data_IF_740354566537
#
_entry.id   IF_740354566537
#
_cell.length_a   1.000
_cell.length_b   1.000
_cell.length_c   1.000
_cell.angle_alpha   90.00
_cell.angle_beta   90.00
_cell.angle_gamma   90.00
#
_symmetry.space_group_name_H-M   'P 1'
#
loop_
_entity.id
_entity.type
_entity.pdbx_description
1 polymer ?
#
# COMPACT_ATOMS: atom_id res chain seq x y z
N UNK A 1 36.80 17.88 -5.94
CA UNK A 1 37.33 16.24 -6.36
C UNK A 1 37.59 15.59 -5.21
N UNK A 2 36.79 15.91 -4.05
CA UNK A 2 37.22 14.75 -2.87
C UNK A 2 36.10 14.10 -2.48
N UNK A 3 34.90 14.13 -3.02
CA UNK A 3 33.75 13.15 -2.99
C UNK A 3 33.63 11.90 -3.59
N UNK A 4 34.59 11.48 -4.44
CA UNK A 4 34.36 10.29 -5.25
C UNK A 4 35.71 9.27 -4.53
N UNK A 5 36.76 9.92 -4.06
CA UNK A 5 37.71 8.91 -2.99
C UNK A 5 37.07 8.52 -1.52
N UNK A 6 35.60 8.49 -1.23
CA UNK A 6 34.98 7.98 -0.41
C UNK A 6 34.02 7.01 -0.49
N UNK A 7 33.67 7.01 -2.07
CA UNK A 7 32.54 6.19 -2.83
C UNK A 7 33.56 4.77 -3.04
N UNK A 8 34.13 5.14 -3.53
CA UNK A 8 35.22 3.48 -3.38
C UNK A 8 36.05 2.85 -2.62
N UNK A 9 35.74 3.41 -1.17
CA UNK A 9 36.31 2.99 -0.02
C UNK A 9 35.22 1.91 1.12
N UNK A 10 33.69 2.39 0.64
CA UNK A 10 32.68 1.72 1.20
C UNK A 10 32.60 0.51 0.18
N UNK A 11 32.39 1.11 -1.62
CA UNK A 11 32.54 -0.78 -1.96
C UNK A 11 33.09 -1.47 -2.18
N UNK A 12 34.90 -1.13 -1.69
CA UNK A 12 35.60 -2.33 -1.56
C UNK A 12 35.21 -3.02 0.02
N UNK A 13 34.69 -2.59 0.91
CA UNK A 13 34.47 -2.96 2.25
C UNK A 13 33.32 -3.86 2.34
N UNK A 14 32.33 -3.53 1.22
CA UNK A 14 30.84 -4.72 1.29
C UNK A 14 31.45 -6.08 0.35
N UNK A 15 32.27 -6.06 -0.49
CA UNK A 15 32.55 -7.31 -1.17
C UNK A 15 34.24 -8.35 -0.73
N UNK A 16 33.98 -7.71 0.77
CA UNK A 16 35.02 -8.66 1.38
C UNK A 16 34.31 -9.84 2.19
N UNK A 17 33.41 -10.00 2.31
CA UNK A 17 32.93 -10.62 3.43
C UNK A 17 31.41 -11.51 3.25
N UNK A 18 31.04 -11.49 2.03
CA UNK A 18 30.07 -13.17 1.77
C UNK A 18 31.20 -14.31 1.11
N UNK A 19 32.47 -14.71 1.36
CA UNK A 19 33.02 -16.07 1.19
C UNK A 19 32.86 -17.01 2.26
N UNK A 20 32.58 -17.99 2.67
CA UNK A 20 32.40 -19.71 3.15
C UNK A 20 31.16 -20.33 3.69
N UNK A 21 31.09 -21.20 3.19
CA UNK A 21 30.22 -22.27 4.05
C UNK A 21 28.88 -22.45 3.62
N UNK A 22 28.78 -23.20 2.23
CA UNK A 22 29.39 -25.18 2.15
C UNK A 22 28.64 -26.11 2.97
N UNK A 23 27.44 -26.26 2.66
CA UNK A 23 26.76 -27.58 2.21
C UNK A 23 26.22 -28.11 3.74
N UNK A 24 25.74 -29.53 3.66
CA UNK A 24 24.44 -30.00 3.01
C UNK A 24 24.02 -31.03 4.28
N UNK A 25 22.51 -31.37 4.09
CA UNK A 25 22.23 -32.87 4.04
C UNK A 25 20.26 -32.83 4.00
N UNK A 26 20.18 -33.86 3.56
CA UNK A 26 18.29 -34.15 3.61
C UNK A 26 17.67 -34.14 5.00
N UNK A 27 16.50 -34.53 4.92
CA UNK A 27 15.41 -34.95 6.14
C UNK A 27 14.23 -35.24 5.41
N UNK A 28 13.68 -35.59 4.84
CA UNK A 28 12.24 -36.85 4.65
C UNK A 28 11.31 -36.08 5.75
N UNK A 29 10.34 -35.62 5.25
CA UNK A 29 9.16 -36.41 6.06
C UNK A 29 7.86 -35.65 5.14
N UNK A 30 7.25 -36.89 4.54
CA UNK A 30 5.48 -36.50 3.98
C UNK A 30 4.53 -36.33 4.50
N UNK A 31 3.14 -35.49 3.74
CA UNK A 31 2.01 -36.63 4.61
C UNK A 31 1.60 -36.71 3.70
N UNK A 32 0.26 -37.31 4.25
CA UNK A 32 -0.96 -38.15 3.79
C UNK A 32 -1.38 -37.47 3.16
N UNK A 33 -1.89 -38.07 2.76
CA UNK A 33 -3.31 -37.68 1.53
C UNK A 33 -4.52 -38.11 2.48
N UNK A 34 -5.18 -36.89 3.12
CA UNK A 34 -6.84 -37.36 3.59
C UNK A 34 -7.50 -36.81 2.58
N UNK A 35 -8.67 -37.73 1.99
CA UNK A 35 -9.90 -37.68 1.62
C UNK A 35 -10.62 -36.80 2.36
N UNK A 36 -11.09 -35.75 1.96
CA UNK A 36 -11.88 -35.04 2.49
C UNK A 36 -13.44 -34.81 1.40
N UNK A 37 -14.31 -35.63 1.15
CA UNK A 37 -15.78 -35.60 0.98
C UNK A 37 -16.41 -34.24 1.05
N UNK A 38 -16.86 -33.32 1.05
CA UNK A 38 -18.05 -32.44 1.55
C UNK A 38 -18.99 -32.76 0.68
N UNK A 39 -20.18 -32.69 0.93
CA UNK A 39 -21.69 -32.57 0.31
C UNK A 39 -22.02 -31.60 -0.85
N UNK A 40 -22.49 -32.03 -1.57
CA UNK A 40 -23.60 -31.14 -2.38
C UNK A 40 -24.36 -30.53 -1.00
N UNK A 41 -24.81 -28.97 -0.33
CA UNK A 41 -25.97 -28.44 0.06
C UNK A 41 -27.03 -27.22 -1.09
N UNK A 42 -26.95 -27.36 -1.78
CA UNK A 42 -27.71 -26.37 -2.45
C UNK A 42 -29.14 -25.81 -1.58
N UNK A 43 -29.31 -24.79 -1.04
CA UNK A 43 -30.26 -23.80 -0.70
C UNK A 43 -30.30 -22.46 -1.55
N UNK A 44 -31.82 -22.93 -1.60
CA UNK A 44 -32.53 -21.72 -2.45
C UNK A 44 -33.18 -21.36 -0.92
N UNK A 45 -32.62 -19.57 -1.39
CA UNK A 45 -33.39 -18.81 -0.05
C UNK A 45 -34.05 -17.69 -1.51
N UNK A 46 -35.16 -17.79 -1.13
CA UNK A 46 -36.32 -17.25 -2.25
C UNK A 46 -36.48 -15.54 -0.72
N UNK A 47 -36.56 -14.74 -1.43
CA UNK A 47 -36.25 -13.48 -0.58
C UNK A 47 -37.51 -12.46 -1.13
N UNK A 48 -38.91 -12.74 -0.32
CA UNK A 48 -40.21 -12.42 -0.47
C UNK A 48 -39.47 -10.70 -0.25
N UNK A 49 -40.64 -9.87 -1.32
CA UNK A 49 -40.97 -8.81 -0.95
C UNK A 49 -41.90 -8.45 0.53
N UNK A 50 -41.55 -7.52 1.12
CA UNK A 50 -42.39 -6.89 2.24
C UNK A 50 -41.95 -5.70 2.40
N UNK A 51 -43.39 -4.86 1.79
CA UNK A 51 -43.28 -3.22 1.98
C UNK A 51 -44.08 -2.91 3.44
N UNK A 52 -43.26 -2.36 4.29
CA UNK A 52 -44.40 -1.68 5.13
C UNK A 52 -43.44 -0.62 6.03
N UNK A 53 -44.44 0.55 5.27
CA UNK A 53 -43.98 2.03 5.59
C UNK A 53 -44.78 2.43 7.02
N UNK A 54 -44.01 2.87 7.85
CA UNK A 54 -44.82 3.86 9.25
C UNK A 54 -43.85 5.05 9.87
N UNK A 55 -44.47 6.33 9.87
CA UNK A 55 -43.62 7.73 9.99
C UNK A 55 -43.88 7.86 11.51
N UNK A 56 -42.30 8.75 11.44
CA UNK A 56 -42.58 9.84 12.67
C UNK A 56 -42.73 10.04 13.97
N UNK A 57 -41.86 10.44 14.50
CA UNK A 57 -41.86 11.30 15.71
C UNK A 57 -41.97 10.78 16.79
N UNK A 58 -40.64 11.36 17.79
CA UNK A 58 -40.74 11.53 19.32
C UNK A 58 -39.77 12.25 19.82
N UNK A 59 -40.05 13.68 20.33
CA UNK A 59 -39.09 14.39 20.85
C UNK A 59 -39.70 14.66 22.66
N UNK A 60 -38.58 14.53 23.77
CA UNK A 60 -38.95 14.95 24.35
C UNK A 60 -37.40 14.08 25.97
N UNK A 61 -36.99 15.21 26.14
CA UNK A 61 -36.75 15.38 27.55
C UNK A 61 -35.85 14.54 28.63
N UNK A 62 -34.55 14.85 28.73
CA UNK A 62 -34.09 16.00 30.42
C UNK A 62 -34.42 15.07 31.18
N UNK A 63 -33.06 14.32 31.62
CA UNK A 63 -33.11 14.55 33.27
C UNK A 63 -31.70 13.52 33.59
N UNK A 64 -30.54 13.82 33.76
CA UNK A 64 -30.08 14.20 34.83
C UNK A 64 -29.68 13.03 36.04
N UNK A 65 -28.02 12.82 36.95
CA UNK A 65 -28.13 12.01 37.42
C UNK A 65 -27.84 10.56 37.94
N UNK A 66 -27.00 10.19 37.84
CA UNK A 66 -26.11 9.55 39.17
C UNK A 66 -24.67 9.49 38.87
N UNK A 67 -24.46 10.30 40.31
CA UNK A 67 -23.15 9.81 40.70
C UNK A 67 -22.88 9.25 41.08
N UNK A 68 -21.78 8.20 40.69
CA UNK A 68 -20.41 7.47 42.11
C UNK A 68 -18.82 7.82 41.85
N UNK A 69 -18.67 8.42 42.73
CA UNK A 69 -17.32 8.07 43.42
C UNK A 69 -17.16 6.68 43.84
N UNK A 70 -15.87 6.21 43.06
CA UNK A 70 -15.02 5.22 44.11
C UNK A 70 -13.99 5.41 44.19
N UNK A 71 -13.13 6.51 45.07
CA UNK A 71 -11.73 6.50 45.66
C UNK A 71 -11.36 4.62 45.72
N UNK A 72 -10.09 4.56 45.17
CA UNK A 72 -9.39 3.32 46.21
C UNK A 72 -7.75 3.56 45.35
N UNK A 73 -7.09 4.26 46.31
CA UNK A 73 -5.82 4.26 47.35
C UNK A 73 -4.53 3.51 46.09
N UNK A 74 -3.51 4.39 46.23
CA UNK A 74 -2.30 3.87 46.33
C UNK A 74 -1.62 2.69 46.72
N UNK A 75 -1.14 1.94 46.07
CA UNK A 75 0.38 1.27 46.90
C UNK A 75 1.56 1.49 46.20
N UNK A 76 2.48 2.16 47.14
CA UNK A 76 3.93 1.95 46.23
C UNK A 76 4.22 0.85 47.07
N UNK A 77 5.50 0.61 46.02
CA UNK A 77 6.21 -0.60 46.56
C UNK A 77 7.46 -0.37 45.42
N UNK A 78 8.86 0.02 46.46
CA UNK A 78 10.23 0.36 45.67
C UNK A 78 10.79 -1.43 45.50
N UNK A 79 11.37 -1.37 44.50
CA UNK A 79 12.51 -1.98 44.75
C UNK A 79 13.93 -1.76 44.21
N UNK A 80 14.56 -1.68 45.27
CA UNK A 80 15.98 -1.63 45.01
C UNK A 80 17.11 -1.86 44.22
N UNK A 81 17.91 -1.70 43.91
CA UNK A 81 19.09 -1.67 43.25
C UNK A 81 19.55 -3.68 42.96
N UNK A 82 20.37 -4.17 41.90
CA UNK A 82 21.00 -4.88 41.32
C UNK A 82 21.67 -5.23 40.47
N UNK A 83 23.11 -4.09 40.24
CA UNK A 83 23.70 -4.06 38.84
C UNK A 83 25.07 -5.07 38.76
N UNK A 84 25.04 -5.64 37.38
CA UNK A 84 26.04 -5.96 37.00
C UNK A 84 26.33 -5.71 35.68
N UNK A 85 27.09 -4.82 35.40
CA UNK A 85 27.71 -4.35 34.13
C UNK A 85 28.26 -5.38 33.61
N UNK A 86 28.35 -5.19 32.10
CA UNK A 86 29.60 -5.51 31.08
C UNK A 86 29.08 -6.01 29.98
N UNK A 87 29.06 -5.26 28.69
CA UNK A 87 28.54 -5.01 27.59
C UNK A 87 28.13 -3.59 26.97
N UNK A 88 28.01 -2.61 27.48
CA UNK A 88 27.34 -1.55 26.27
C UNK A 88 28.48 -1.62 25.26
N UNK A 89 27.64 -2.23 24.80
CA UNK A 89 27.68 -1.90 22.93
C UNK A 89 26.49 -0.64 22.72
N UNK A 90 27.24 0.29 22.18
CA UNK A 90 26.68 1.46 22.01
C UNK A 90 25.41 1.15 21.06
N UNK A 91 24.04 1.16 21.55
CA UNK A 91 22.98 1.31 21.60
C UNK A 91 22.44 2.88 21.62
N UNK A 92 23.12 3.82 21.81
CA UNK A 92 23.04 5.22 21.67
C UNK A 92 22.76 5.90 20.38
N UNK A 93 22.98 4.97 19.08
CA UNK A 93 22.71 5.71 17.76
C UNK A 93 21.63 4.90 17.10
N UNK A 94 20.50 4.67 17.81
CA UNK A 94 19.25 4.01 17.30
C UNK A 94 18.16 5.56 18.27
N UNK A 95 18.30 6.29 18.53
CA UNK A 95 17.39 7.46 19.50
C UNK A 95 17.22 8.80 18.04
N UNK A 96 17.01 8.91 17.19
CA UNK A 96 16.65 9.65 16.26
C UNK A 96 16.65 9.19 14.87
N UNK A 97 15.04 8.20 14.83
CA UNK A 97 14.72 7.74 13.72
C UNK A 97 13.62 8.87 13.70
N UNK A 98 13.63 10.25 13.14
CA UNK A 98 12.35 11.35 12.88
C UNK A 98 11.70 10.13 12.22
N UNK A 99 10.38 9.71 12.35
CA UNK A 99 9.49 8.92 11.92
C UNK A 99 8.79 10.15 10.67
N UNK A 100 9.75 9.69 9.65
CA UNK A 100 9.72 10.12 8.26
C UNK A 100 8.14 9.80 7.50
N UNK A 101 7.07 10.49 7.60
CA UNK A 101 5.83 10.87 6.77
C UNK A 101 5.75 10.82 5.53
N UNK A 102 5.42 10.35 4.90
CA UNK A 102 5.04 10.64 3.44
C UNK A 102 4.10 12.11 3.36
N UNK A 103 4.74 13.04 2.66
CA UNK A 103 4.19 14.33 2.07
C UNK A 103 3.90 14.53 0.64
N UNK A 104 3.60 16.17 0.26
CA UNK A 104 3.43 16.53 -0.91
C UNK A 104 3.35 17.55 -1.46
N UNK A 105 4.73 17.80 -0.05
CA UNK A 105 4.88 20.00 0.08
C UNK A 105 6.71 20.04 -1.00
N UNK A 106 7.03 18.90 -1.38
CA UNK A 106 8.04 18.79 -2.06
C UNK A 106 8.00 19.19 -3.86
N UNK A 107 7.25 18.99 -4.50
CA UNK A 107 6.99 19.35 -5.30
C UNK A 107 5.49 20.02 -5.90
N UNK A 108 5.29 20.86 -7.00
CA UNK A 108 4.03 21.35 -7.10
C UNK A 108 3.03 20.13 -7.90
N UNK A 109 3.99 18.92 -8.55
CA UNK A 109 3.08 17.71 -9.13
C UNK A 109 4.02 16.63 -8.65
N UNK A 110 3.66 16.63 -7.27
CA UNK A 110 3.89 15.72 -6.25
C UNK A 110 2.68 14.42 -5.63
N UNK A 111 3.22 13.04 -6.49
CA UNK A 111 2.20 12.56 -6.09
C UNK A 111 0.98 12.20 -5.16
N UNK A 112 -0.36 12.01 -4.74
CA UNK A 112 -1.32 11.66 -3.80
C UNK A 112 -0.25 10.76 -3.24
N UNK A 113 -0.31 10.67 -1.59
CA UNK A 113 0.36 9.56 -0.85
C UNK A 113 0.29 8.04 -0.91
N UNK A 114 -0.99 7.90 -1.34
CA UNK A 114 -1.63 6.65 -1.84
C UNK A 114 -0.54 6.05 -3.14
N UNK A 115 -0.93 7.05 -4.14
CA UNK A 115 -0.01 7.06 -5.51
C UNK A 115 2.11 6.86 -5.10
N UNK A 116 2.37 7.06 -3.95
CA UNK A 116 3.92 7.46 -3.94
C UNK A 116 3.82 5.95 -2.96
N UNK A 117 3.01 5.42 -2.10
CA UNK A 117 3.06 4.06 -1.47
C UNK A 117 2.94 2.68 -3.01
N UNK A 118 2.50 2.77 -3.56
CA UNK A 118 2.05 2.05 -4.83
C UNK A 118 3.35 1.76 -5.52
N UNK A 119 3.74 3.01 -6.41
CA UNK A 119 5.20 3.11 -7.12
C UNK A 119 6.28 2.84 -5.95
N UNK A 120 6.26 3.34 -5.21
CA UNK A 120 7.36 3.33 -3.84
C UNK A 120 7.49 1.51 -3.78
N UNK A 121 6.58 0.75 -3.77
CA UNK A 121 6.03 -0.61 -3.23
C UNK A 121 6.92 -1.50 -4.25
N UNK A 122 6.45 -1.12 -5.64
CA UNK A 122 6.82 -1.78 -6.58
C UNK A 122 8.44 -1.46 -6.82
N UNK A 123 8.58 0.08 -6.68
CA UNK A 123 10.90 0.10 -7.04
C UNK A 123 11.44 -0.43 -5.40
N UNK A 124 10.79 -0.46 -4.98
CA UNK A 124 11.57 -1.21 -3.41
C UNK A 124 11.82 -3.08 -3.89
N UNK A 125 11.26 -3.61 -5.05
CA UNK A 125 11.26 -4.38 -5.40
C UNK A 125 13.00 -5.40 -5.92
N UNK A 126 13.51 -6.12 -5.40
CA UNK A 126 14.78 -6.27 -6.02
C UNK A 126 15.98 -5.36 -4.78
N UNK A 127 15.94 -4.20 -3.96
CA UNK A 127 16.52 -3.94 -3.31
C UNK A 127 16.39 -4.63 -1.44
N UNK A 128 17.39 -4.45 -0.86
CA UNK A 128 17.23 -5.03 0.65
C UNK A 128 16.21 -4.58 1.42
N UNK A 129 15.31 -3.68 0.84
CA UNK A 129 14.33 -3.05 1.79
C UNK A 129 12.86 -3.42 0.86
N UNK A 130 12.73 -4.63 -0.29
CA UNK A 130 11.83 -5.18 -0.48
C UNK A 130 10.67 -5.98 0.52
N UNK A 131 9.32 -5.41 0.16
CA UNK A 131 8.35 -5.92 0.98
C UNK A 131 8.46 -7.61 1.60
N UNK A 132 8.80 -7.87 2.98
CA UNK A 132 8.96 -9.37 3.23
C UNK A 132 7.45 -10.35 2.73
N UNK A 133 7.59 -11.36 3.03
CA UNK A 133 6.55 -12.66 2.86
C UNK A 133 5.23 -12.20 4.25
N UNK A 134 5.89 -11.82 4.71
CA UNK A 134 4.78 -11.32 6.28
C UNK A 134 3.93 -10.16 6.08
N UNK A 135 4.78 -9.03 5.47
CA UNK A 135 4.57 -7.82 4.95
C UNK A 135 2.98 -8.38 3.82
N UNK A 136 3.66 -8.97 2.99
CA UNK A 136 2.84 -8.88 1.40
C UNK A 136 1.92 -9.45 1.54
N UNK A 137 1.87 -10.32 2.95
CA UNK A 137 -0.12 -11.05 3.13
C UNK A 137 -0.75 -9.71 3.65
N UNK A 138 -0.38 -9.34 4.82
CA UNK A 138 -1.17 -7.72 5.42
C UNK A 138 -1.25 -7.03 3.97
N UNK A 139 -0.24 -6.30 3.19
CA UNK A 139 -0.28 -5.35 2.59
C UNK A 139 -1.52 -5.95 1.52
N UNK A 140 -1.24 -7.19 0.92
CA UNK A 140 -2.53 -7.54 -0.08
C UNK A 140 -4.06 -7.48 0.74
N UNK A 141 -4.64 -7.41 1.67
CA UNK A 141 -5.67 -7.27 2.32
C UNK A 141 -5.57 -5.81 2.33
N UNK A 142 -4.98 -4.95 2.84
CA UNK A 142 -5.07 -3.62 2.90
C UNK A 142 -5.06 -3.29 1.12
N UNK A 143 -4.39 -3.25 0.30
CA UNK A 143 -4.41 -2.42 -1.18
C UNK A 143 -5.95 -3.16 -1.77
N UNK A 144 -6.28 -4.26 -1.29
CA UNK A 144 -7.26 -4.83 -1.98
C UNK A 144 -8.85 -4.43 -1.55
N UNK A 145 -8.74 -4.04 -0.09
CA UNK A 145 -9.51 -3.31 0.25
C UNK A 145 -9.69 -1.39 -0.10
N UNK A 146 -8.92 -1.02 -0.13
CA UNK A 146 -7.90 0.46 -0.51
C UNK A 146 -8.65 0.48 -1.92
N UNK A 147 -8.54 -0.74 -2.83
CA UNK A 147 -8.87 -0.95 -4.45
C UNK A 147 -10.48 -1.09 -4.35
N UNK A 148 -10.96 -1.68 -3.40
CA UNK A 148 -12.38 -1.87 -3.80
C UNK A 148 -13.15 -0.27 -3.06
N UNK A 149 -12.86 -0.01 -2.19
CA UNK A 149 -13.41 1.30 -1.57
C UNK A 149 -13.29 2.21 -2.97
N UNK A 150 -12.24 2.77 -3.53
CA UNK A 150 -12.29 3.68 -5.06
C UNK A 150 -13.05 2.77 -5.75
N UNK A 151 -12.84 1.77 -6.19
CA UNK A 151 -13.55 1.25 -7.29
C UNK A 151 -15.46 1.50 -6.89
N UNK A 152 -16.03 1.24 -5.80
CA UNK A 152 -17.35 1.19 -5.94
C UNK A 152 -17.88 2.79 -5.30
N UNK A 153 -17.06 3.56 -5.62
CA UNK A 153 -17.27 5.25 -5.52
C UNK A 153 -18.33 5.69 -4.09
N UNK A 154 -18.33 4.51 -3.43
CA UNK A 154 -18.53 4.61 -1.68
C UNK A 154 -18.82 4.72 -0.52
N UNK A 155 -17.10 4.72 -0.90
CA UNK A 155 -15.85 4.70 -0.06
C UNK A 155 -15.96 6.24 0.47
N UNK A 156 -16.19 6.52 2.24
CA UNK A 156 -15.71 8.17 2.23
C UNK A 156 -14.23 8.05 2.08
N UNK A 157 -14.02 9.60 1.87
CA UNK A 157 -12.42 9.60 1.75
C UNK A 157 -11.73 9.71 3.34
N UNK A 158 -12.54 9.57 4.11
CA UNK A 158 -11.92 9.28 5.50
C UNK A 158 -11.70 7.61 5.35
N UNK A 159 -12.01 7.14 5.17
CA UNK A 159 -11.82 5.45 4.93
C UNK A 159 -10.84 5.27 4.22
N UNK A 160 -10.94 5.47 3.28
CA UNK A 160 -10.16 5.18 2.02
C UNK A 160 -8.50 5.50 2.94
N UNK A 161 -8.13 7.03 3.01
CA UNK A 161 -7.23 7.76 4.17
C UNK A 161 -6.81 6.61 5.47
N UNK A 162 -8.15 6.19 6.30
CA UNK A 162 -7.45 5.04 7.19
C UNK A 162 -6.95 4.20 6.84
N UNK A 163 -7.16 3.20 5.44
CA UNK A 163 -6.51 2.31 4.76
C UNK A 163 -5.10 2.25 4.94
N UNK A 164 -4.91 3.67 3.65
CA UNK A 164 -3.44 3.68 3.30
C UNK A 164 -2.53 4.13 4.64
N UNK A 165 -3.80 4.68 5.78
CA UNK A 165 -2.03 5.26 6.71
C UNK A 165 -2.20 3.92 7.49
N UNK A 166 -3.11 2.76 7.69
CA UNK A 166 -2.56 1.37 8.12
C UNK A 166 -1.75 0.59 7.29
N UNK A 167 -1.65 0.80 5.69
CA UNK A 167 -1.18 0.21 4.94
C UNK A 167 0.54 0.94 5.06
N UNK A 168 1.04 2.23 5.63
CA UNK A 168 1.88 2.52 6.23
C UNK A 168 2.83 2.01 7.13
N UNK A 169 1.66 1.60 8.24
CA UNK A 169 1.85 1.39 9.56
C UNK A 169 2.32 -0.24 9.35
N UNK A 170 2.29 -0.90 8.31
CA UNK A 170 1.98 -2.13 7.92
C UNK A 170 4.26 -2.45 7.73
N UNK A 171 4.78 -1.32 6.92
CA UNK A 171 5.28 -1.04 6.43
C UNK A 171 6.39 -0.81 7.61
N UNK A 172 7.96 -1.13 7.18
CA UNK A 172 9.10 -0.55 8.09
C UNK A 172 9.40 0.86 7.85
N UNK A 173 10.01 1.91 8.73
CA UNK A 173 10.48 2.71 8.80
C UNK A 173 11.24 3.08 7.72
N UNK A 174 12.22 2.42 7.34
CA UNK A 174 13.00 2.27 6.76
C UNK A 174 12.60 2.67 5.33
N UNK A 175 11.41 1.37 5.09
CA UNK A 175 10.83 1.13 3.60
C UNK A 175 10.30 2.85 3.31
N UNK A 176 9.53 3.10 4.01
CA UNK A 176 8.66 4.74 4.03
C UNK A 176 9.71 5.64 3.65
N UNK A 177 10.75 5.85 4.96
CA UNK A 177 11.81 6.87 4.58
C UNK A 177 12.52 7.12 2.90
N UNK A 178 12.60 5.10 2.72
CA UNK A 178 13.11 5.13 1.01
C UNK A 178 12.25 5.36 0.29
N UNK A 179 11.38 5.26 0.48
CA UNK A 179 9.94 5.86 -0.58
C UNK A 179 9.96 7.02 -0.69
N UNK A 180 9.94 8.46 0.58
CA UNK A 180 10.32 9.69 0.31
C UNK A 180 11.03 9.87 -0.07
N UNK A 181 12.20 9.67 0.05
CA UNK A 181 13.31 10.04 -0.88
C UNK A 181 13.37 9.76 -2.33
N UNK A 182 12.75 9.01 -2.93
CA UNK A 182 12.44 8.77 -4.06
C UNK A 182 11.66 10.27 -4.82
N UNK A 183 11.00 10.89 -4.09
CA UNK A 183 10.04 12.15 -4.34
C UNK A 183 9.07 12.08 -5.45
N UNK A 184 8.53 11.21 -5.56
CA UNK A 184 7.49 10.08 -6.34
C UNK A 184 6.73 11.77 -7.26
N UNK A 185 7.07 12.66 -8.42
CA UNK A 185 5.91 13.24 -8.95
C UNK A 185 4.89 12.25 -10.32
N UNK A 186 4.66 13.13 -10.86
CA UNK A 186 3.71 12.60 -11.94
C UNK A 186 4.59 12.18 -12.82
N UNK A 187 6.08 13.09 -13.14
CA UNK A 187 6.72 12.39 -14.62
C UNK A 187 7.27 10.70 -13.87
N UNK A 188 7.72 10.72 -12.15
CA UNK A 188 7.64 9.17 -12.15
C UNK A 188 6.59 7.98 -12.30
N UNK A 189 4.96 8.73 -12.40
CA UNK A 189 4.55 7.73 -13.11
C UNK A 189 4.76 7.53 -14.60
N UNK A 190 4.54 8.56 -15.01
CA UNK A 190 4.70 8.12 -16.47
C UNK A 190 6.07 7.56 -16.64
N UNK A 191 7.21 7.57 -16.44
CA UNK A 191 8.20 6.87 -16.09
C UNK A 191 7.77 5.69 -15.61
N UNK A 192 7.33 5.20 -15.17
CA UNK A 192 6.59 3.43 -14.84
C UNK A 192 5.83 3.30 -15.36
N UNK A 193 5.03 4.00 -15.74
CA UNK A 193 3.88 3.00 -16.90
C UNK A 193 4.86 2.66 -18.18
N UNK A 194 5.60 3.65 -18.47
CA UNK A 194 6.50 2.84 -19.68
C UNK A 194 7.49 1.84 -19.82
N UNK A 195 8.16 2.37 -18.10
CA UNK A 195 8.98 0.88 -18.14
C UNK A 195 7.95 -0.39 -17.89
N UNK A 196 7.10 -0.30 -17.42
CA UNK A 196 5.68 -1.65 -17.21
C UNK A 196 5.25 -1.92 -18.71
N UNK A 197 5.08 -1.28 -19.71
CA UNK A 197 5.32 -1.68 -21.03
C UNK A 197 3.49 -1.16 -21.31
N UNK A 198 3.05 -0.17 -20.03
CA UNK A 198 1.77 -0.05 -20.35
C UNK A 198 1.96 1.66 -21.27
N UNK A 199 1.56 1.37 -22.31
CA UNK A 199 1.29 2.53 -23.48
C UNK A 199 0.30 3.12 -22.93
N UNK A 200 0.87 4.45 -22.52
CA UNK A 200 -0.42 4.98 -22.12
C UNK A 200 -1.08 5.25 -23.43
N UNK A 201 -2.20 4.85 -24.03
CA UNK A 201 -2.72 4.87 -25.80
C UNK A 201 -2.38 5.91 -26.67
N UNK A 202 -1.34 6.30 -27.53
CA UNK A 202 -0.84 6.47 -28.38
C UNK A 202 -2.24 6.04 -29.40
N UNK A 203 -2.89 6.45 -29.99
CA UNK A 203 -3.51 6.02 -31.01
C UNK A 203 -3.68 5.30 -31.86
N UNK A 204 -2.88 4.47 -31.69
CA UNK A 204 -2.04 3.16 -32.53
C UNK A 204 -1.73 1.76 -32.13
N UNK A 205 -2.81 1.32 -31.48
CA UNK A 205 -3.00 0.15 -30.93
C UNK A 205 -3.77 -0.67 -31.46
N UNK A 206 -3.82 -1.59 -32.46
CA UNK A 206 -4.67 -2.95 -33.20
C UNK A 206 -5.52 -3.21 -32.09
N UNK A 207 -6.69 -2.36 -32.20
CA UNK A 207 -8.29 -3.42 -32.02
C UNK A 207 -9.06 -3.86 -33.21
N UNK A 208 -8.96 -4.90 -33.41
CA UNK A 208 -9.92 -5.46 -34.92
C UNK A 208 -10.95 -5.15 -34.48
N UNK A 209 -11.97 -3.89 -34.45
CA UNK A 209 -12.99 -4.17 -34.56
C UNK A 209 -13.94 -3.09 -34.58
N UNK A 210 -14.40 -2.83 -36.17
CA UNK A 210 -15.55 -2.21 -36.00
C UNK A 210 -15.36 -0.35 -36.76
N UNK A 211 -14.43 -0.08 -38.36
CA UNK A 211 -15.12 0.57 -38.91
C UNK A 211 -16.39 1.75 -38.03
N UNK A 212 -15.81 2.54 -37.84
CA UNK A 212 -16.47 3.95 -38.21
C UNK A 212 -15.70 4.64 -37.60
N UNK A 213 -15.02 5.25 -38.28
CA UNK A 213 -14.23 6.74 -38.92
C UNK A 213 -15.30 7.83 -39.42
N UNK A 214 -16.03 8.29 -38.63
CA UNK A 214 -17.51 8.91 -38.90
C UNK A 214 -16.87 10.50 -39.22
N UNK A 215 -17.22 10.52 -40.46
CA UNK A 215 -16.79 12.06 -40.85
C UNK A 215 -16.93 13.41 -39.95
N UNK A 216 -16.03 14.32 -40.12
CA UNK A 216 -16.17 15.43 -39.27
C UNK A 216 -16.94 15.97 -38.84
N UNK A 217 -16.61 16.69 -37.55
CA UNK A 217 -17.66 17.54 -37.22
C UNK A 217 -16.49 18.27 -36.43
N UNK A 218 -16.19 19.47 -36.72
CA UNK A 218 -15.11 20.57 -36.47
C UNK A 218 -15.50 20.90 -35.06
N UNK A 219 -14.85 19.97 -34.22
CA UNK A 219 -14.74 20.66 -32.70
C UNK A 219 -14.31 21.73 -32.52
N UNK A 220 -15.21 22.70 -31.59
CA UNK A 220 -14.40 23.83 -31.59
C UNK A 220 -13.06 23.65 -30.67
N UNK A 221 -12.54 25.17 -30.69
CA UNK A 221 -11.28 24.72 -29.94
C UNK A 221 -11.11 24.52 -28.47
N UNK A 222 -12.15 25.01 -28.19
CA UNK A 222 -12.84 24.89 -26.70
C UNK A 222 -13.24 22.90 -26.40
N UNK A 223 -14.21 22.66 -27.44
CA UNK A 223 -14.40 21.36 -27.03
C UNK A 223 -12.97 20.28 -27.61
N UNK A 224 -12.60 20.63 -28.24
CA UNK A 224 -10.93 20.09 -28.55
C UNK A 224 -9.65 19.71 -27.07
N UNK A 225 -10.04 21.28 -26.48
CA UNK A 225 -9.36 20.98 -25.18
C UNK A 225 -9.81 20.75 -24.06
N UNK A 226 -11.66 20.52 -23.85
CA UNK A 226 -12.08 19.65 -22.78
C UNK A 226 -11.68 18.03 -23.38
N UNK A 227 -11.73 17.67 -24.51
CA UNK A 227 -12.11 16.32 -24.79
C UNK A 227 -10.09 15.77 -24.55
N UNK A 228 -8.91 16.71 -24.45
CA UNK A 228 -7.93 16.54 -24.68
C UNK A 228 -8.09 16.68 -23.26
N UNK A 229 -8.16 17.20 -22.22
CA UNK A 229 -8.10 17.57 -20.65
C UNK A 229 -8.73 15.46 -20.14
N UNK A 230 -9.98 15.41 -20.54
CA UNK A 230 -10.85 14.37 -20.31
C UNK A 230 -9.94 13.04 -20.36
N UNK A 231 -9.34 12.97 -22.09
CA UNK A 231 -8.46 12.00 -22.23
C UNK A 231 -6.76 11.89 -21.15
N UNK A 232 -6.18 13.35 -20.88
CA UNK A 232 -5.32 13.02 -20.41
C UNK A 232 -5.66 12.39 -18.75
N UNK A 233 -6.77 12.51 -18.16
CA UNK A 233 -7.61 12.18 -16.92
C UNK A 233 -7.32 10.21 -16.98
N UNK A 234 -8.43 10.32 -18.43
CA UNK A 234 -8.48 8.99 -18.43
C UNK A 234 -7.62 7.80 -18.36
N UNK A 235 -6.36 8.59 -18.93
CA UNK A 235 -4.92 7.65 -19.33
C UNK A 235 -4.55 7.28 -17.62
N UNK A 236 -4.51 8.44 -17.10
CA UNK A 236 -4.06 8.21 -16.02
C UNK A 236 -4.61 7.33 -15.11
N UNK A 237 -6.08 7.87 -14.95
CA UNK A 237 -6.40 6.59 -13.77
C UNK A 237 -6.23 5.41 -14.69
N UNK A 238 -6.07 5.03 -15.53
CA UNK A 238 -5.65 3.72 -16.30
C UNK A 238 -4.69 3.17 -15.92
N UNK A 239 -3.63 4.05 -16.00
CA UNK A 239 -2.52 3.74 -15.25
C UNK A 239 -1.80 3.01 -14.17
N UNK A 240 -2.68 4.27 -13.32
CA UNK A 240 -2.91 3.88 -11.77
C UNK A 240 -3.75 2.69 -11.44
N UNK A 241 -4.57 2.10 -12.16
CA UNK A 241 -5.34 0.83 -12.18
C UNK A 241 -4.45 -0.11 -12.30
N UNK A 242 -3.74 -0.11 -14.15
CA UNK A 242 -2.74 -1.23 -13.98
C UNK A 242 -1.54 -1.41 -13.13
N UNK A 243 -0.71 -0.24 -12.96
CA UNK A 243 0.10 -0.09 -11.58
C UNK A 243 -0.49 -0.55 -10.18
N UNK A 244 -1.60 -0.78 -9.96
CA UNK A 244 -2.41 -1.33 -8.67
C UNK A 244 -2.96 -3.02 -8.92
N UNK A 245 -3.15 -3.18 -10.10
CA UNK A 245 -3.14 -4.63 -10.53
C UNK A 245 -2.05 -5.26 -10.53
N UNK A 246 -0.76 -4.62 -11.05
CA UNK A 246 0.13 -5.29 -10.80
C UNK A 246 1.12 -5.57 -9.35
N UNK A 247 0.59 -4.44 -8.15
CA UNK A 247 1.01 -4.18 -7.01
C UNK A 247 0.35 -5.58 -6.35
N UNK A 248 -0.89 -6.33 -6.59
CA UNK A 248 -1.52 -6.72 -6.09
C UNK A 248 -1.41 -8.83 -6.28
N UNK A 249 -0.82 -8.65 -7.69
CA UNK A 249 0.09 -9.66 -8.26
C UNK A 249 1.55 -9.70 -7.73
N UNK A 250 1.98 -9.11 -7.57
CA UNK A 250 3.58 -9.11 -7.18
C UNK A 250 3.76 -9.55 -5.24
N UNK A 251 2.75 -9.06 -4.88
CA UNK A 251 2.12 -8.99 -3.70
C UNK A 251 1.44 -10.64 -3.48
N UNK A 252 0.83 -10.79 -4.43
CA UNK A 252 0.25 -12.04 -4.14
C UNK A 252 1.07 -13.69 -4.51
N UNK A 253 2.68 -12.91 -5.41
CA UNK A 253 3.46 -13.81 -5.53
C UNK A 253 4.42 -14.09 -4.16
N UNK A 254 4.81 -12.66 -3.81
CA UNK A 254 5.67 -12.71 -2.71
C UNK A 254 4.80 -13.65 -1.72
N UNK A 255 3.37 -13.19 -1.29
CA UNK A 255 2.90 -14.07 0.33
C UNK A 255 3.15 -15.44 -0.16
N UNK A 256 3.12 -16.23 -1.52
CA UNK A 256 3.60 -17.65 -1.53
C UNK A 256 4.70 -18.16 -1.47
N UNK A 257 5.92 -17.04 -1.46
CA UNK A 257 7.22 -17.39 -1.91
C UNK A 257 8.15 -17.91 -0.48
#
# INVERSE_FOLDING_TARGET
MKKTAILLLSVLLVLLMAGCGDDPAASSAAPEVVDSEVADVNAEVENESGEDAVPAGITGETEADSVTDSDSSATTAETDTGASTEGAVDVAAMAEAVAVALTEDYAEDALPVRNQLLIGTLKLEGSELAVTQEQATQLLLLWQASAALSRSGTGAPEEIAAVVSQIEATMTQAQIAAIAEMQLTRESMQLMAQEMGLTMGDGSGDGAGGTNRGQGQELSAEEMATREAERAERTSSGATTALLDMLIEMLTSRSQA
#
